data_IF_728410795984
#
_entry.id   IF_728410795984
#
_cell.length_a   1.000
_cell.length_b   1.000
_cell.length_c   1.000
_cell.angle_alpha   90.00
_cell.angle_beta   90.00
_cell.angle_gamma   90.00
#
_symmetry.space_group_name_H-M   'P 1'
#
loop_
_entity.id
_entity.type
_entity.pdbx_description
1 polymer ?
#
# COMPACT_ATOMS: atom_id res chain seq x y z
N UNK A 1 -3.88 14.49 -12.21
CA UNK A 1 -4.44 13.10 -11.39
C UNK A 1 -3.63 12.65 -9.90
N UNK A 2 -3.79 13.09 -8.68
CA UNK A 2 -2.70 13.19 -7.34
C UNK A 2 -2.82 11.77 -7.18
N UNK A 3 -1.45 11.04 -7.21
CA UNK A 3 -1.50 9.85 -7.15
C UNK A 3 -1.85 9.29 -5.75
N UNK A 4 -2.21 10.08 -4.60
CA UNK A 4 -2.44 9.09 -3.31
C UNK A 4 -3.88 8.99 -3.19
N UNK A 5 -4.91 8.87 -4.05
CA UNK A 5 -5.56 8.62 -3.89
C UNK A 5 -6.52 7.27 -4.93
N UNK A 6 -5.32 6.18 -5.13
CA UNK A 6 -5.95 4.77 -5.65
C UNK A 6 -5.10 4.06 -4.91
N UNK A 7 -6.28 2.94 -4.35
CA UNK A 7 -5.40 1.95 -2.96
C UNK A 7 -5.45 0.85 -4.26
N UNK A 8 -4.77 0.40 -4.28
CA UNK A 8 -4.48 -0.86 -5.05
C UNK A 8 -4.94 -2.17 -4.35
N UNK A 9 -5.46 -3.26 -5.48
CA UNK A 9 -6.29 -4.57 -4.20
C UNK A 9 -5.37 -5.18 -3.95
N UNK A 10 -3.98 -5.06 -4.46
CA UNK A 10 -3.03 -5.89 -3.88
C UNK A 10 -2.39 -5.04 -2.26
N UNK A 11 -2.65 -3.71 -2.29
CA UNK A 11 -1.97 -2.89 -0.87
C UNK A 11 -3.04 -3.74 0.15
N UNK A 12 -4.48 -3.07 -0.51
CA UNK A 12 -5.16 -3.87 0.53
C UNK A 12 -5.38 -5.06 0.79
N UNK A 13 -5.32 -6.15 0.50
CA UNK A 13 -4.91 -7.24 0.71
C UNK A 13 -3.71 -7.38 1.33
N UNK A 14 -2.77 -6.92 1.13
CA UNK A 14 -1.21 -7.27 1.72
C UNK A 14 -1.16 -6.06 3.26
N UNK A 15 -2.22 -4.90 3.43
CA UNK A 15 -2.48 -4.81 4.53
C UNK A 15 -3.55 -5.28 5.41
N UNK A 16 -4.36 -6.09 4.96
CA UNK A 16 -5.39 -6.82 5.39
C UNK A 16 -4.52 -8.10 6.10
N UNK A 17 -3.34 -9.20 5.56
CA UNK A 17 -2.87 -10.06 5.94
C UNK A 17 -1.61 -9.56 7.01
N UNK A 18 -1.14 -8.46 6.71
CA UNK A 18 -0.39 -7.79 8.05
C UNK A 18 -1.43 -7.44 9.49
N UNK A 19 -2.80 -6.75 9.17
CA UNK A 19 -3.56 -6.78 10.23
C UNK A 19 -3.80 -7.83 10.86
N UNK A 20 -3.95 -9.60 10.18
CA UNK A 20 -4.48 -10.67 10.66
C UNK A 20 -3.70 -11.32 11.15
N UNK A 21 -2.11 -11.48 11.27
CA UNK A 21 -1.04 -11.50 11.96
C UNK A 21 -0.64 -12.89 11.02
N UNK A 22 -0.85 -13.30 9.78
CA UNK A 22 -0.71 -14.56 9.05
C UNK A 22 0.40 -14.50 8.11
N UNK A 23 1.38 -14.69 8.85
CA UNK A 23 3.00 -14.89 8.42
C UNK A 23 3.39 -15.64 6.91
N UNK A 24 3.06 -15.00 6.10
CA UNK A 24 3.31 -15.65 4.44
C UNK A 24 4.31 -16.27 3.94
N UNK A 25 5.61 -16.04 4.84
CA UNK A 25 7.05 -16.07 4.79
C UNK A 25 7.06 -17.55 5.34
N UNK A 26 7.01 -18.35 4.79
CA UNK A 26 7.24 -20.59 5.58
C UNK A 26 6.46 -21.13 4.19
N UNK A 27 7.21 -21.78 3.37
CA UNK A 27 7.34 -22.98 3.01
C UNK A 27 6.01 -23.72 2.16
N UNK A 28 6.15 -23.66 0.59
CA UNK A 28 5.76 -24.46 -0.07
C UNK A 28 4.69 -25.47 -0.02
N UNK A 29 3.48 -24.92 -0.17
CA UNK A 29 2.62 -26.24 -1.25
C UNK A 29 1.32 -25.02 -1.00
N UNK A 30 1.55 -24.10 -0.49
CA UNK A 30 -0.13 -23.22 -0.69
C UNK A 30 0.12 -21.72 -1.66
N UNK A 31 0.43 -21.96 -2.62
CA UNK A 31 0.52 -21.63 -3.99
C UNK A 31 -0.62 -21.08 -4.37
N UNK A 32 -1.76 -21.70 -4.23
CA UNK A 32 -3.42 -21.64 -4.96
C UNK A 32 -4.50 -21.14 -4.12
N UNK A 33 -4.67 -20.79 -3.30
CA UNK A 33 -5.89 -20.39 -2.25
C UNK A 33 -6.00 -18.55 -3.10
N UNK A 34 -5.04 -17.71 -3.60
CA UNK A 34 -5.34 -16.87 -3.90
C UNK A 34 -4.90 -16.70 -5.65
N UNK A 35 -4.48 -17.41 -6.00
CA UNK A 35 -4.50 -17.69 -7.44
C UNK A 35 -5.73 -17.26 -8.58
N UNK A 36 -6.82 -17.05 -8.25
CA UNK A 36 -8.48 -17.24 -9.16
C UNK A 36 -8.92 -15.86 -8.58
N UNK A 37 -8.16 -14.65 -8.17
CA UNK A 37 -8.30 -13.20 -7.40
C UNK A 37 -7.83 -12.18 -8.64
N UNK A 38 -6.58 -12.90 -9.58
CA UNK A 38 -5.72 -11.94 -9.83
C UNK A 38 -5.90 -12.13 -11.87
N UNK A 39 -6.37 -11.57 -11.76
CA UNK A 39 -6.43 -10.85 -13.35
C UNK A 39 -5.29 -10.49 -13.47
N UNK A 40 -4.15 -10.74 -14.25
CA UNK A 40 -3.08 -10.76 -14.59
C UNK A 40 -2.83 -9.35 -15.27
N UNK A 41 -3.78 -8.89 -15.52
CA UNK A 41 -3.96 -7.40 -16.55
C UNK A 41 -3.50 -5.81 -15.83
N UNK A 42 -3.70 -6.21 -14.47
CA UNK A 42 -3.52 -5.19 -13.83
C UNK A 42 -2.69 -4.93 -11.99
N UNK A 43 -1.62 -5.63 -12.71
CA UNK A 43 -0.77 -5.77 -11.75
C UNK A 43 0.15 -4.97 -11.20
N UNK A 44 0.73 -3.59 -12.41
CA UNK A 44 1.50 -2.46 -12.32
C UNK A 44 1.38 -1.84 -11.11
N UNK A 45 0.53 -1.29 -10.50
CA UNK A 45 0.38 0.11 -9.83
C UNK A 45 0.13 -0.47 -8.31
N UNK A 46 1.17 -0.31 -7.34
CA UNK A 46 0.94 -0.43 -6.05
C UNK A 46 1.22 1.00 -5.57
N UNK A 47 1.73 2.10 -6.51
CA UNK A 47 1.71 3.46 -6.22
C UNK A 47 3.46 3.69 -5.95
N UNK A 48 3.74 2.52 -6.34
CA UNK A 48 5.91 2.75 -5.99
C UNK A 48 5.77 3.69 -6.86
N UNK A 49 6.16 5.21 -6.55
CA UNK A 49 7.56 6.25 -7.80
C UNK A 49 8.57 5.26 -7.57
N UNK A 50 9.91 5.34 -8.23
CA UNK A 50 10.89 5.09 -7.98
C UNK A 50 11.66 5.24 -6.91
N UNK A 51 11.75 6.38 -6.69
CA UNK A 51 12.26 6.50 -5.23
C UNK A 51 11.27 5.94 -3.70
N UNK A 52 10.35 5.63 -3.72
CA UNK A 52 9.17 4.92 -2.58
C UNK A 52 9.79 3.59 -2.76
N UNK A 53 10.44 3.38 -4.26
CA UNK A 53 10.06 1.46 -4.19
C UNK A 53 11.88 1.55 -3.86
N UNK A 54 12.91 2.28 -3.89
CA UNK A 54 13.94 2.07 -3.66
C UNK A 54 14.28 2.53 -2.12
N UNK A 55 13.45 3.13 -1.37
CA UNK A 55 13.24 3.19 0.27
C UNK A 55 12.87 1.94 0.63
N UNK A 56 11.57 1.10 -0.02
CA UNK A 56 10.87 0.12 0.35
C UNK A 56 11.44 -1.23 0.49
N UNK A 57 12.56 -1.03 -0.84
CA UNK A 57 13.29 -2.34 -0.85
C UNK A 57 14.29 -2.25 -0.24
N UNK A 58 15.30 -1.60 -0.11
CA UNK A 58 16.24 -1.08 0.88
C UNK A 58 15.81 -1.64 2.21
N UNK A 59 14.81 -1.37 2.58
CA UNK A 59 14.38 -1.64 4.11
C UNK A 59 13.73 -3.36 4.30
N UNK A 60 13.00 -3.03 3.37
CA UNK A 60 11.84 -4.64 3.43
C UNK A 60 12.10 -5.54 2.17
N UNK A 61 13.40 -5.51 1.45
CA UNK A 61 13.79 -6.52 0.39
C UNK A 61 14.33 -7.84 0.70
N UNK A 62 15.29 -7.69 2.13
CA UNK A 62 15.68 -8.90 2.87
C UNK A 62 14.37 -9.30 3.58
N UNK A 63 13.35 -8.83 4.09
CA UNK A 63 11.97 -9.92 4.27
C UNK A 63 11.44 -10.47 3.11
N UNK A 64 11.47 -9.26 2.25
CA UNK A 64 10.70 -10.10 1.03
C UNK A 64 11.61 -10.91 0.05
N UNK A 65 13.04 -11.23 0.42
CA UNK A 65 13.79 -12.45 -0.41
C UNK A 65 14.10 -11.55 -1.28
N UNK A 66 14.76 -10.34 -1.29
CA UNK A 66 15.33 -9.95 -1.89
C UNK A 66 16.50 -8.98 -1.82
N UNK A 67 17.36 -9.50 -0.71
CA UNK A 67 18.23 -9.27 0.05
C UNK A 67 19.81 -8.77 -0.82
N UNK A 68 19.75 -9.71 -1.87
CA UNK A 68 21.23 -9.08 -2.92
C UNK A 68 20.56 -7.86 -3.70
N UNK A 69 19.77 -7.68 -4.00
CA UNK A 69 19.58 -6.63 -4.39
C UNK A 69 19.21 -5.40 -3.88
N UNK A 70 18.92 -5.49 -2.35
CA UNK A 70 18.26 -4.09 -1.03
C UNK A 70 20.02 -3.68 -1.07
N UNK A 71 20.32 -4.77 -0.83
CA UNK A 71 21.83 -4.41 -0.29
C UNK A 71 22.82 -4.02 -1.24
N UNK A 72 22.13 -3.16 -2.34
CA UNK A 72 22.69 -2.49 -3.15
C UNK A 72 22.11 -1.07 -3.50
N UNK A 73 21.30 -0.82 -3.07
CA UNK A 73 21.15 0.37 -2.55
C UNK A 73 20.90 1.32 -1.11
N UNK A 74 21.89 2.15 -1.68
CA UNK A 74 22.52 2.99 -0.50
C UNK A 74 21.58 4.24 -0.18
N UNK A 75 21.66 5.03 1.26
CA UNK A 75 21.07 6.28 1.26
C UNK A 75 22.05 7.58 1.76
N UNK A 76 22.07 8.29 1.19
CA UNK A 76 22.82 9.72 1.31
C UNK A 76 22.47 10.03 2.83
N UNK A 77 23.57 10.73 3.59
CA UNK A 77 23.44 11.78 4.41
C UNK A 77 22.25 12.47 4.86
N UNK A 78 21.27 12.51 3.49
CA UNK A 78 20.24 13.89 3.01
C UNK A 78 18.69 12.75 3.01
N UNK A 79 18.94 11.41 3.07
CA UNK A 79 17.74 10.45 3.13
C UNK A 79 17.58 9.96 1.88
N UNK A 80 18.45 10.44 0.80
CA UNK A 80 17.91 9.76 -0.39
C UNK A 80 18.73 8.58 -0.77
N UNK A 81 17.62 7.88 -1.57
CA UNK A 81 17.95 6.57 -2.00
C UNK A 81 19.10 6.66 -3.55
N UNK A 82 20.17 6.08 -3.44
CA UNK A 82 20.34 5.53 -4.95
C UNK A 82 21.18 4.52 -5.11
N UNK A 83 21.58 4.04 -6.39
CA UNK A 83 22.32 3.00 -6.61
C UNK A 83 23.50 3.13 -7.56
N UNK A 84 24.76 2.37 -6.94
CA UNK A 84 25.68 3.26 -8.04
C UNK A 84 25.65 2.68 -9.25
N UNK A 85 25.93 0.99 -8.99
CA UNK A 85 26.04 0.26 -10.21
C UNK A 85 24.68 0.80 -11.20
N UNK A 86 25.21 0.34 -12.70
CA UNK A 86 23.85 0.81 -13.73
C UNK A 86 23.55 -0.75 -14.00
N UNK A 87 23.77 -1.80 -13.62
CA UNK A 87 23.77 -3.26 -13.64
C UNK A 87 22.04 -3.65 -13.13
N UNK A 88 22.84 -2.82 -12.00
CA UNK A 88 21.84 -3.08 -10.78
C UNK A 88 20.37 -2.46 -10.68
N UNK A 89 20.68 -0.69 -11.45
CA UNK A 89 19.19 -0.21 -11.67
C UNK A 89 18.37 -0.82 -12.79
N UNK A 90 18.68 -1.59 -13.60
CA UNK A 90 18.24 -2.32 -14.54
C UNK A 90 17.44 -3.48 -13.75
N UNK A 91 18.06 -3.98 -13.01
CA UNK A 91 17.17 -5.17 -12.10
C UNK A 91 16.91 -4.58 -10.73
N UNK A 92 16.88 -3.87 -10.29
CA UNK A 92 16.15 -3.30 -9.48
C UNK A 92 14.98 -2.38 -10.20
N UNK A 93 14.72 -1.47 -11.14
CA UNK A 93 13.19 -1.61 -11.74
C UNK A 93 13.48 -2.38 -12.69
N UNK A 94 13.20 -3.81 -13.29
CA UNK A 94 12.75 -4.70 -13.66
C UNK A 94 11.63 -5.55 -12.02
N UNK A 95 12.19 -5.63 -11.03
CA UNK A 95 11.94 -5.84 -9.67
C UNK A 95 10.69 -5.26 -9.51
N UNK A 96 10.74 -3.71 -10.01
CA UNK A 96 9.46 -2.61 -9.76
C UNK A 96 8.05 -3.08 -10.33
N UNK A 97 8.72 -3.58 -11.57
CA UNK A 97 7.39 -4.12 -12.64
C UNK A 97 7.26 -5.32 -12.09
N UNK A 98 7.77 -6.03 -11.45
CA UNK A 98 7.21 -7.22 -11.33
C UNK A 98 5.87 -7.65 -10.04
N UNK A 99 4.76 -7.77 -10.38
CA UNK A 99 3.82 -7.94 -9.66
C UNK A 99 4.01 -8.79 -8.23
N UNK A 100 4.92 -9.78 -8.39
CA UNK A 100 4.71 -10.65 -7.48
C UNK A 100 5.86 -10.19 -6.38
N UNK A 101 7.04 -9.59 -6.92
CA UNK A 101 7.75 -8.85 -6.07
C UNK A 101 7.13 -7.52 -5.73
N UNK A 102 6.59 -6.95 -6.46
CA UNK A 102 5.92 -5.27 -5.69
C UNK A 102 4.96 -5.52 -4.70
N UNK A 103 4.47 -7.40 -4.82
CA UNK A 103 3.08 -7.08 -3.85
C UNK A 103 4.08 -8.05 -2.25
N UNK A 104 5.15 -8.82 -2.28
CA UNK A 104 6.26 -9.35 -1.65
C UNK A 104 6.68 -8.15 -0.52
N UNK A 105 6.86 -7.06 -1.57
CA UNK A 105 7.87 -6.00 -1.25
C UNK A 105 6.84 -5.07 0.36
N UNK A 106 5.74 -5.01 -0.20
CA UNK A 106 4.69 -4.51 0.04
C UNK A 106 3.75 -5.23 1.17
N UNK A 107 3.96 -6.78 1.11
CA UNK A 107 3.53 -7.41 2.38
C UNK A 107 4.41 -7.14 3.32
N UNK A 108 5.96 -7.44 3.22
CA UNK A 108 6.85 -7.02 4.55
C UNK A 108 6.71 -5.70 4.98
N UNK A 109 6.99 -5.05 4.04
CA UNK A 109 6.44 -3.37 4.60
C UNK A 109 5.20 -3.24 5.51
N UNK A 110 3.99 -3.99 4.97
CA UNK A 110 3.00 -3.64 5.76
C UNK A 110 2.62 -4.78 7.19
N UNK A 111 3.44 -5.58 7.19
CA UNK A 111 4.36 -6.50 8.56
C UNK A 111 5.13 -5.55 9.51
N UNK A 112 5.83 -5.39 8.72
CA UNK A 112 7.26 -4.25 9.58
C UNK A 112 6.23 -2.82 10.53
N UNK A 113 5.42 -2.19 9.50
CA UNK A 113 4.56 -1.38 10.04
C UNK A 113 3.76 -1.86 11.29
N UNK A 114 2.94 -3.24 10.95
CA UNK A 114 1.77 -3.47 12.01
C UNK A 114 2.84 -3.68 13.21
N UNK A 115 3.82 -4.32 13.37
CA UNK A 115 5.08 -4.26 14.17
C UNK A 115 5.27 -3.15 15.61
N UNK A 116 5.61 -2.12 14.14
CA UNK A 116 6.24 -0.51 14.82
C UNK A 116 4.85 -0.29 15.16
N UNK A 117 4.10 -0.14 14.60
CA UNK A 117 2.55 0.43 15.68
C UNK A 117 1.87 -0.25 16.67
N UNK A 118 2.17 -1.16 16.70
CA UNK A 118 1.55 -2.13 17.64
C UNK A 118 2.77 -1.53 19.03
N UNK A 119 3.64 -1.44 18.98
CA UNK A 119 4.91 -0.89 20.01
C UNK A 119 4.16 0.83 20.37
N UNK A 120 3.94 1.35 19.42
CA UNK A 120 3.67 2.55 19.65
C UNK A 120 2.25 2.87 20.16
N UNK A 121 1.11 2.07 20.08
CA UNK A 121 -0.86 2.42 20.21
C UNK A 121 -0.45 1.48 21.67
N UNK A 122 0.16 0.68 22.09
CA UNK A 122 -0.29 -0.22 22.87
C UNK A 122 -0.92 -1.62 22.66
N UNK A 123 -1.86 -1.62 21.20
CA UNK A 123 -2.62 -2.11 20.72
C UNK A 123 -2.40 -2.45 19.48
N UNK A 124 -3.07 -3.76 18.75
CA UNK A 124 -3.38 -3.71 17.34
C UNK A 124 -3.19 -2.65 16.48
N UNK A 125 -2.58 -2.37 15.14
CA UNK A 125 -3.28 -0.88 14.65
C UNK A 125 -4.56 -1.63 14.08
N UNK A 126 -5.18 -0.56 13.77
CA UNK A 126 -6.54 -1.06 12.64
C UNK A 126 -6.06 -1.10 11.12
N UNK A 127 -6.50 -1.52 9.90
CA UNK A 127 -6.39 -1.34 9.24
C UNK A 127 -6.36 -0.19 8.64
N UNK A 128 -7.49 0.84 8.72
CA UNK A 128 -7.25 2.16 8.40
C UNK A 128 -6.07 2.90 8.93
N UNK A 129 -5.11 2.58 9.96
CA UNK A 129 -4.30 2.68 10.73
C UNK A 129 -2.54 2.37 10.35
N UNK A 130 -2.75 1.45 9.07
CA UNK A 130 -1.83 0.32 8.74
C UNK A 130 -2.01 1.14 7.03
N UNK A 131 -2.71 1.93 6.63
CA UNK A 131 -3.04 2.35 5.29
C UNK A 131 -2.36 3.89 5.84
N UNK A 132 -2.81 4.54 6.90
CA UNK A 132 -2.15 5.73 7.16
C UNK A 132 -0.44 5.99 7.14
N UNK A 133 -0.36 4.42 8.04
CA UNK A 133 1.03 4.07 7.82
C UNK A 133 1.69 3.92 6.77
N UNK A 134 1.18 3.61 5.52
CA UNK A 134 1.99 3.34 4.52
C UNK A 134 2.08 5.15 3.76
N UNK A 135 1.22 5.44 3.71
CA UNK A 135 1.36 6.84 3.20
C UNK A 135 1.81 8.07 4.23
N UNK A 136 2.05 8.18 5.50
CA UNK A 136 2.62 9.02 6.19
C UNK A 136 4.06 8.77 6.98
N UNK A 137 3.97 7.12 7.36
CA UNK A 137 4.96 6.58 7.99
C UNK A 137 4.41 6.27 9.49
N UNK A 138 5.11 5.22 9.93
CA UNK A 138 4.51 4.75 11.22
C UNK A 138 4.77 5.83 12.30
N UNK A 139 5.32 6.41 13.04
CA UNK A 139 5.44 7.57 13.41
C UNK A 139 4.97 8.79 13.79
N UNK A 140 4.48 9.12 12.52
CA UNK A 140 3.16 10.48 12.17
C UNK A 140 2.03 9.95 12.35
N UNK A 141 1.88 8.47 11.49
CA UNK A 141 0.52 7.76 12.11
C UNK A 141 0.40 7.76 13.33
N UNK A 142 1.32 7.21 14.22
CA UNK A 142 0.91 7.31 15.61
C UNK A 142 0.59 8.38 16.51
N UNK A 143 1.43 9.31 15.99
CA UNK A 143 1.41 10.66 16.71
C UNK A 143 0.14 11.29 16.37
N UNK A 144 -0.43 10.92 15.44
CA UNK A 144 -1.96 11.40 14.73
C UNK A 144 -2.78 10.58 16.03
N UNK A 145 -3.03 9.64 15.84
CA UNK A 145 -3.27 8.67 16.58
C UNK A 145 -3.92 9.09 17.87
N UNK A 146 -2.45 9.46 18.44
CA UNK A 146 -2.17 9.84 19.93
C UNK A 146 -3.03 11.39 20.34
N UNK A 147 -2.74 12.24 19.05
CA UNK A 147 -3.52 13.49 19.18
C UNK A 147 -5.19 13.75 18.96
N UNK A 148 -5.37 12.65 17.81
CA UNK A 148 -6.90 12.57 17.56
C UNK A 148 -7.78 12.17 18.80
N UNK A 149 -6.77 11.35 19.74
CA UNK A 149 -7.80 10.93 21.28
C UNK A 149 -7.42 12.25 22.32
N UNK A 150 -6.00 12.90 22.39
CA UNK A 150 -5.92 13.89 23.15
C UNK A 150 -6.62 15.38 22.49
N UNK A 151 -5.97 15.55 21.50
CA UNK A 151 -6.80 17.05 21.35
C UNK A 151 -7.33 17.04 19.54
N UNK A 152 -8.48 16.87 19.68
CA UNK A 152 -9.35 15.88 18.24
C UNK A 152 -9.71 17.57 17.30
N UNK A 153 -9.88 18.58 18.21
CA UNK A 153 -10.35 19.92 17.33
C UNK A 153 -8.96 20.75 17.26
N UNK A 154 -7.85 20.31 17.64
CA UNK A 154 -6.52 21.30 17.11
C UNK A 154 -6.65 21.21 15.47
N UNK A 155 -5.83 22.30 15.18
CA UNK A 155 -5.26 22.61 13.74
C UNK A 155 -4.34 21.28 13.82
N UNK A 156 -4.25 20.78 12.86
CA UNK A 156 -3.45 19.38 12.27
C UNK A 156 -2.39 20.08 11.48
N UNK A 157 -2.56 21.51 10.97
CA UNK A 157 -1.48 21.75 10.03
C UNK A 157 -0.04 22.84 11.29
N UNK A 158 -0.95 22.97 12.36
CA UNK A 158 -0.16 23.43 13.41
C UNK A 158 0.91 22.37 14.44
N UNK A 159 0.34 21.34 14.20
CA UNK A 159 0.77 19.82 14.71
C UNK A 159 1.77 19.08 14.08
N UNK A 160 1.59 19.08 12.70
CA UNK A 160 2.14 18.56 11.76
C UNK A 160 2.88 19.76 10.53
N UNK A 161 3.49 20.54 11.12
CA UNK A 161 3.65 21.48 9.58
C UNK A 161 4.93 20.89 8.48
N UNK A 162 5.49 20.08 8.30
CA UNK A 162 6.08 19.42 7.58
C UNK A 162 5.09 18.54 6.39
N UNK A 163 4.43 17.78 7.18
CA UNK A 163 3.29 17.45 6.40
C UNK A 163 1.94 18.00 5.93
N UNK A 164 1.94 19.34 6.49
CA UNK A 164 0.88 20.44 5.92
C UNK A 164 1.91 20.82 4.73
N UNK A 165 3.11 21.24 4.90
CA UNK A 165 3.40 21.48 3.89
C UNK A 165 3.67 20.98 2.51
N UNK A 166 3.88 19.02 2.73
CA UNK A 166 4.37 17.99 1.64
C UNK A 166 2.52 17.87 1.52
N UNK A 167 1.47 18.09 1.90
CA UNK A 167 0.12 17.60 1.64
C UNK A 167 -0.97 18.52 1.88
N UNK A 168 -0.30 19.88 1.10
CA UNK A 168 -1.63 21.24 1.86
C UNK A 168 -2.98 20.22 1.98
N UNK A 169 -3.84 19.46 0.53
CA UNK A 169 -4.85 19.00 0.33
C UNK A 169 -5.44 18.90 1.46
N UNK A 170 -4.45 17.85 2.10
CA UNK A 170 -5.23 16.96 3.04
C UNK A 170 -5.31 17.64 4.71
N UNK A 171 -4.59 18.42 4.75
CA UNK A 171 -4.10 19.50 6.03
C UNK A 171 -5.24 20.82 5.91
N UNK A 172 -5.89 21.20 4.95
CA UNK A 172 -6.47 22.28 4.39
C UNK A 172 -8.12 21.97 3.52
N UNK A 173 -9.17 22.85 3.82
CA UNK A 173 -10.21 22.87 2.75
C UNK A 173 -10.27 24.12 1.91
N UNK A 174 -9.81 24.89 1.05
CA UNK A 174 -9.63 25.74 1.22
C UNK A 174 -8.81 26.51 1.54
N UNK A 175 -9.11 28.01 1.93
CA UNK A 175 -8.47 28.82 2.64
C UNK A 175 -8.56 28.19 4.46
N UNK A 176 -9.65 27.00 4.72
CA UNK A 176 -9.86 26.19 6.53
C UNK A 176 -9.07 25.51 6.62
N UNK A 177 -8.00 25.71 7.50
CA UNK A 177 -7.26 24.35 8.26
C UNK A 177 -8.19 23.50 8.93
N UNK A 178 -7.77 21.99 8.47
CA UNK A 178 -8.68 21.02 9.51
C UNK A 178 -8.06 20.30 10.76
N UNK A 179 -9.11 20.70 11.25
CA UNK A 179 -8.59 19.62 13.03
C UNK A 179 -7.66 18.22 12.54
N UNK A 180 -7.14 17.56 13.71
CA UNK A 180 -6.59 16.85 13.95
C UNK A 180 -7.84 15.11 13.22
N UNK A 181 -8.81 15.51 14.31
CA UNK A 181 -9.54 14.31 13.92
C UNK A 181 -10.50 14.85 12.16
N UNK A 182 -10.28 16.00 11.75
CA UNK A 182 -10.84 15.87 10.50
C UNK A 182 -9.88 15.20 9.36
N UNK A 183 -8.30 15.35 9.83
CA UNK A 183 -7.66 14.83 8.75
C UNK A 183 -7.36 13.05 8.74
N UNK A 184 -7.70 13.05 10.01
CA UNK A 184 -7.94 11.32 10.09
C UNK A 184 -9.17 10.61 9.65
N UNK A 185 -10.36 11.34 9.85
CA UNK A 185 -11.47 10.82 8.82
C UNK A 185 -11.18 11.10 7.37
N UNK A 186 -10.72 12.21 6.98
CA UNK A 186 -10.47 12.15 5.61
C UNK A 186 -9.65 11.05 4.99
N UNK A 187 -8.47 10.49 5.75
CA UNK A 187 -7.31 9.70 5.28
C UNK A 187 -8.57 7.88 5.49
N UNK A 188 -8.90 7.73 6.51
CA UNK A 188 -10.10 6.78 6.59
C UNK A 188 -11.36 6.55 5.94
N UNK A 189 -11.54 7.98 5.76
CA UNK A 189 -12.78 7.95 4.41
C UNK A 189 -12.19 7.50 2.77
N UNK A 190 -11.07 7.93 2.53
CA UNK A 190 -10.04 7.35 1.61
C UNK A 190 -10.07 6.42 0.74
N UNK A 191 -9.66 5.32 2.57
CA UNK A 191 -9.49 3.93 2.22
C UNK A 191 -10.95 2.91 2.31
N UNK A 192 -12.01 3.69 2.95
CA UNK A 192 -12.77 2.83 3.30
C UNK A 192 -13.50 2.68 1.42
N UNK A 193 -13.48 4.10 0.98
CA UNK A 193 -13.82 4.15 -0.32
C UNK A 193 -13.01 3.46 -1.52
N UNK A 194 -11.72 3.23 -1.13
CA UNK A 194 -10.91 1.99 -1.56
C UNK A 194 -11.12 0.94 -1.70
N UNK A 195 -11.55 0.25 -0.56
CA UNK A 195 -11.55 -1.00 -0.07
C UNK A 195 -13.53 -1.19 -0.68
N UNK A 196 -14.55 0.29 -1.35
CA UNK A 196 -15.54 -0.29 -1.91
C UNK A 196 -15.59 -0.80 -3.04
N UNK A 197 -14.89 0.04 -3.64
CA UNK A 197 -14.50 0.21 -5.14
C UNK A 197 -14.02 -1.52 -5.52
N UNK A 198 -13.34 -1.62 -4.44
CA UNK A 198 -12.90 -3.52 -4.74
C UNK A 198 -14.23 -4.30 -5.06
N UNK A 199 -14.57 -4.35 -3.86
CA UNK A 199 -15.73 -5.28 -3.73
C UNK A 199 -17.07 -4.78 -4.99
N UNK A 200 -16.98 -3.69 -5.65
CA UNK A 200 -18.03 -3.57 -6.43
C UNK A 200 -17.82 -4.25 -8.15
N UNK A 201 -15.97 -3.74 -7.80
CA UNK A 201 -15.35 -4.67 -9.07
C UNK A 201 -15.64 -6.24 -9.33
N UNK A 202 -15.39 -7.04 -7.55
CA UNK A 202 -15.95 -8.40 -7.97
C UNK A 202 -16.91 -8.48 -8.36
N UNK A 203 -18.50 -7.68 -7.45
CA UNK A 203 -19.28 -7.87 -7.91
C UNK A 203 -19.77 -7.48 -9.64
N UNK A 204 -19.23 -7.24 -10.11
CA UNK A 204 -20.29 -6.67 -11.61
C UNK A 204 -19.55 -7.64 -12.68
N UNK A 205 -19.01 -9.04 -12.39
CA UNK A 205 -19.02 -9.68 -13.70
C UNK A 205 -19.69 -11.07 -13.58
N UNK A 206 -20.37 -11.07 -14.56
CA UNK A 206 -21.17 -11.83 -15.38
C UNK A 206 -20.62 -13.51 -15.10
N UNK A 207 -21.07 -14.26 -14.42
CA UNK A 207 -20.39 -15.86 -14.52
C UNK A 207 -20.27 -16.03 -15.51
N UNK A 208 -19.09 -16.66 -16.29
CA UNK A 208 -18.97 -17.36 -17.38
C UNK A 208 -19.31 -18.47 -18.07
N UNK A 209 -20.37 -18.81 -17.57
CA UNK A 209 -21.70 -19.90 -17.45
C UNK A 209 -22.48 -19.56 -18.31
N UNK A 210 -22.54 -18.40 -19.32
CA UNK A 210 -23.96 -18.26 -19.92
C UNK A 210 -23.11 -18.41 -21.54
N UNK A 211 -22.20 -18.71 -22.12
CA UNK A 211 -21.88 -19.25 -23.22
C UNK A 211 -21.34 -20.15 -23.91
N UNK A 212 -22.49 -21.65 -23.59
CA UNK A 212 -22.65 -22.85 -24.33
C UNK A 212 -24.02 -22.76 -24.96
N UNK A 213 -24.52 -22.06 -25.52
CA UNK A 213 -25.71 -22.09 -26.76
C UNK A 213 -25.67 -21.32 -27.50
N UNK A 214 -24.58 -21.22 -29.14
CA UNK A 214 -24.56 -20.37 -30.32
C UNK A 214 -23.58 -20.60 -30.98
N UNK A 215 -22.98 -21.89 -31.19
CA UNK A 215 -21.99 -22.29 -31.83
C UNK A 215 -22.13 -23.70 -32.61
N UNK A 216 -23.87 -24.18 -32.74
CA UNK A 216 -24.13 -24.89 -33.48
C UNK A 216 -25.01 -25.01 -34.55
N UNK A 217 -25.24 -24.58 -35.40
CA UNK A 217 -26.11 -24.18 -36.29
C UNK A 217 -25.55 -23.12 -37.68
N UNK A 218 -24.43 -23.77 -37.90
CA UNK A 218 -23.05 -22.80 -38.83
C UNK A 218 -22.66 -24.08 -39.64
N UNK A 219 -23.29 -25.02 -39.74
CA UNK A 219 -22.49 -25.89 -40.98
C UNK A 219 -23.45 -27.22 -41.00
N UNK A 220 -24.32 -27.06 -41.69
CA UNK A 220 -25.22 -27.02 -42.99
C UNK A 220 -25.56 -26.47 -43.83
N UNK A 221 -24.74 -26.47 -45.38
CA UNK A 221 -25.73 -26.17 -46.86
C UNK A 221 -23.93 -26.46 -47.89
#
# INVERSE_FOLDING_TARGET
MSPVADVSVQLALAISLAASGSSVIGTSTDRLAVAPLISWEHTADLGFTETTWLQALHHYGKAAGYAHLAERIFETSSGKYYIPVAADRLAIRALQRDPTAALRVAAAQSLAHSAILKTHLGRAPTMSELYIAHVLGCEATAKFVAAAAAQPDRTAAEMFPDLALAAPRLFFHGATARSVSAVMRTLRGQFERGLSRLAHSHTSRPSRAAWHTSIETARSN
#
